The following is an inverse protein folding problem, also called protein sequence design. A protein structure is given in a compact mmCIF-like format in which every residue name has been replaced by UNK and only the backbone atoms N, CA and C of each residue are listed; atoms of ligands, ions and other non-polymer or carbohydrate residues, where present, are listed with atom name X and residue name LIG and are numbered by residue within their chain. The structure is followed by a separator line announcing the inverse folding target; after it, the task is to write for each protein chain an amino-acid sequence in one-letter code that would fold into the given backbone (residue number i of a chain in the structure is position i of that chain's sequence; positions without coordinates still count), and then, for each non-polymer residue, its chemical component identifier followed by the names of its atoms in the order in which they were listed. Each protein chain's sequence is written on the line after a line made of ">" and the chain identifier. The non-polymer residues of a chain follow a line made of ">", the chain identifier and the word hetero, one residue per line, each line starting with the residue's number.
data_IF_798608677333
#
_entry.id   IF_798608677333
#
_cell.length_a   1.000
_cell.length_b   1.000
_cell.length_c   1.000
_cell.angle_alpha   90.00
_cell.angle_beta   90.00
_cell.angle_gamma   90.00
#
_symmetry.space_group_name_H-M   'P 1'
#
loop_
_entity.id
_entity.type
_entity.pdbx_description
1 polymer ?
#
# COMPACT_ATOMS: atom_id res chain seq x y z
N UNK A 1 -8.62 64.77 44.56
CA UNK A 1 -7.93 65.90 44.16
C UNK A 1 -7.11 65.14 43.25
N UNK A 2 -7.40 65.48 41.63
CA UNK A 2 -7.24 66.55 41.46
C UNK A 2 -5.62 67.10 40.88
N UNK A 3 -4.97 66.72 40.01
CA UNK A 3 -5.00 67.75 39.11
C UNK A 3 -4.22 66.96 38.03
N UNK A 4 -4.42 67.42 36.46
CA UNK A 4 -3.84 67.34 35.49
C UNK A 4 -2.84 69.03 34.94
N UNK A 5 -1.88 68.53 34.02
CA UNK A 5 -2.94 69.16 32.60
C UNK A 5 -2.15 68.49 31.45
N UNK A 6 -3.15 68.65 30.77
CA UNK A 6 -2.18 68.45 28.76
C UNK A 6 -1.51 68.92 28.78
N UNK A 7 -1.18 69.02 27.53
CA UNK A 7 -0.75 69.42 25.57
C UNK A 7 0.00 68.22 24.98
N UNK A 8 -0.82 67.42 24.64
CA UNK A 8 -0.86 67.52 22.77
C UNK A 8 0.32 67.82 21.92
N UNK A 9 1.00 66.61 21.10
CA UNK A 9 0.89 66.71 19.69
C UNK A 9 0.41 65.42 19.23
N UNK A 10 -0.54 65.20 18.35
CA UNK A 10 -1.30 64.42 17.48
C UNK A 10 -0.33 64.32 16.10
N UNK A 11 0.01 62.53 15.72
CA UNK A 11 0.20 62.46 14.03
C UNK A 11 0.93 61.20 14.33
N UNK A 12 0.82 60.31 13.46
CA UNK A 12 1.06 58.93 13.35
C UNK A 12 0.54 57.40 14.21
N UNK A 13 -0.26 57.33 14.16
CA UNK A 13 -0.92 55.95 14.56
C UNK A 13 -1.92 55.87 13.44
N UNK A 14 -1.47 55.39 12.08
CA UNK A 14 -3.04 54.83 10.92
C UNK A 14 -1.87 54.03 9.84
N UNK A 15 -0.92 52.97 9.87
CA UNK A 15 -0.36 52.67 8.82
C UNK A 15 -0.27 51.14 8.82
N UNK A 16 -0.46 50.47 10.18
CA UNK A 16 0.04 49.04 10.02
C UNK A 16 -0.78 47.41 10.93
N UNK A 17 -2.08 48.55 10.62
CA UNK A 17 -3.28 47.25 11.78
C UNK A 17 -4.75 47.79 10.99
N UNK A 18 -4.85 47.70 9.92
CA UNK A 18 -6.35 47.16 9.00
C UNK A 18 -5.77 47.11 7.44
N UNK A 19 -5.22 45.54 7.17
CA UNK A 19 -4.78 45.20 6.01
C UNK A 19 -4.85 43.38 6.58
N UNK A 20 -6.05 42.88 6.69
CA UNK A 20 -6.19 41.47 6.12
C UNK A 20 -7.78 41.17 6.32
N UNK A 21 -8.51 41.89 7.18
CA UNK A 21 -10.13 41.73 7.39
C UNK A 21 -11.05 43.16 6.18
N UNK A 22 -11.34 42.18 5.35
CA UNK A 22 -12.55 42.73 4.40
C UNK A 22 -11.80 42.82 3.25
N UNK A 23 -12.10 41.58 2.33
CA UNK A 23 -12.91 41.83 1.00
C UNK A 23 -13.23 40.57 0.66
N UNK A 24 -14.66 40.99 0.80
CA UNK A 24 -15.94 40.38 0.97
C UNK A 24 -17.46 41.33 0.30
N UNK A 25 -17.61 41.83 -0.57
CA UNK A 25 -18.64 42.33 -0.65
C UNK A 25 -18.25 43.73 -1.17
N UNK A 26 -18.55 44.62 -1.69
CA UNK A 26 -19.47 44.54 -3.13
C UNK A 26 -19.21 45.31 -4.40
N UNK A 27 -19.20 45.45 -5.56
CA UNK A 27 -19.20 46.34 -6.56
C UNK A 27 -19.92 45.68 -7.43
N UNK A 28 -21.27 46.45 -7.77
CA UNK A 28 -22.07 46.11 -9.02
C UNK A 28 -21.74 47.14 -10.05
N UNK A 29 -21.52 46.69 -11.23
CA UNK A 29 -22.29 47.41 -12.33
C UNK A 29 -21.41 48.63 -12.78
N UNK A 30 -20.38 48.51 -13.79
CA UNK A 30 -20.34 48.84 -15.21
C UNK A 30 -19.07 48.51 -15.83
N UNK A 31 -19.09 48.23 -16.98
CA UNK A 31 -19.78 47.69 -18.29
C UNK A 31 -18.75 47.46 -19.63
N UNK A 32 -18.89 45.80 -19.89
CA UNK A 32 -18.69 45.19 -21.68
C UNK A 32 -17.61 45.39 -21.61
N UNK A 33 -16.92 44.20 -22.29
CA UNK A 33 -15.51 44.23 -23.25
C UNK A 33 -14.55 43.50 -21.58
N UNK A 34 -14.35 42.28 -21.60
CA UNK A 34 -13.05 41.65 -21.78
C UNK A 34 -13.40 39.75 -21.53
N UNK A 35 -13.39 38.91 -22.55
CA UNK A 35 -13.68 37.82 -22.30
C UNK A 35 -12.29 37.02 -21.16
N UNK A 36 -13.19 36.31 -19.78
CA UNK A 36 -12.02 35.83 -18.97
C UNK A 36 -11.82 34.48 -19.36
N UNK A 37 -10.51 34.70 -19.50
CA UNK A 37 -9.97 32.95 -19.73
C UNK A 37 -9.69 32.63 -18.55
N UNK A 38 -10.28 31.31 -18.35
CA UNK A 38 -9.90 30.47 -17.43
C UNK A 38 -8.70 30.43 -16.50
N UNK A 39 -8.19 31.08 -15.62
CA UNK A 39 -6.65 30.83 -14.84
C UNK A 39 -7.41 29.69 -13.85
N UNK A 40 -6.92 28.52 -14.45
CA UNK A 40 -7.03 27.28 -13.59
C UNK A 40 -5.67 27.79 -12.88
N UNK A 41 -5.75 27.87 -11.27
CA UNK A 41 -4.35 27.13 -10.36
C UNK A 41 -4.59 25.71 -10.75
N UNK A 42 -3.56 25.41 -11.21
CA UNK A 42 -2.78 24.33 -11.71
C UNK A 42 -1.64 23.77 -10.26
N UNK A 43 -2.48 23.13 -9.35
CA UNK A 43 -2.01 22.64 -8.35
C UNK A 43 -0.84 21.17 -9.04
N UNK A 44 0.01 21.73 -9.70
CA UNK A 44 0.52 20.11 -10.35
C UNK A 44 2.38 20.12 -9.12
N UNK A 45 1.79 19.26 -8.73
CA UNK A 45 2.69 17.96 -8.45
C UNK A 45 2.59 16.61 -7.57
N UNK A 46 1.34 15.67 -8.21
CA UNK A 46 1.10 14.55 -7.55
C UNK A 46 1.63 13.52 -8.43
N UNK A 47 2.76 12.43 -8.28
CA UNK A 47 3.41 11.76 -9.24
C UNK A 47 2.58 10.74 -9.23
N UNK A 48 1.71 10.98 -10.72
CA UNK A 48 0.31 10.25 -11.12
C UNK A 48 0.68 8.91 -11.82
N UNK A 49 0.98 7.72 -11.22
CA UNK A 49 0.72 6.21 -11.40
C UNK A 49 -0.19 6.18 -12.44
N UNK A 50 0.61 5.30 -13.32
CA UNK A 50 -0.23 5.00 -14.72
C UNK A 50 -1.69 3.96 -14.27
N UNK A 51 -2.53 4.41 -13.64
CA UNK A 51 -3.74 3.52 -13.66
C UNK A 51 -4.66 4.37 -13.50
N UNK A 52 -5.19 5.82 -14.28
CA UNK A 52 -5.81 6.25 -14.38
C UNK A 52 -6.63 6.02 -15.64
N UNK A 53 -7.28 5.01 -15.36
CA UNK A 53 -8.29 4.49 -16.43
C UNK A 53 -9.67 4.99 -15.59
N UNK A 54 -10.26 6.06 -15.46
CA UNK A 54 -11.80 6.76 -15.29
C UNK A 54 -12.57 5.52 -15.17
N UNK A 55 -12.64 4.36 -14.45
CA UNK A 55 -13.45 3.59 -14.52
C UNK A 55 -14.98 3.95 -14.04
N UNK A 56 -15.77 4.07 -14.62
CA UNK A 56 -17.26 4.20 -14.27
C UNK A 56 -17.71 3.22 -13.80
N UNK A 57 -17.71 3.19 -12.43
CA UNK A 57 -18.26 2.04 -11.35
C UNK A 57 -20.05 1.75 -11.42
N UNK A 58 -20.54 2.62 -11.93
CA UNK A 58 -21.94 2.81 -12.23
C UNK A 58 -22.81 1.93 -13.32
N UNK A 59 -20.95 1.70 -14.28
CA UNK A 59 -21.09 1.24 -15.52
C UNK A 59 -20.76 -0.49 -14.98
N UNK A 60 -22.62 -1.87 -14.72
CA UNK A 60 -21.82 -3.00 -14.47
C UNK A 60 -20.95 -3.91 -15.73
N UNK A 61 -20.39 -3.07 -16.60
CA UNK A 61 -19.62 -3.75 -17.81
C UNK A 61 -18.11 -3.53 -17.44
N UNK A 62 -18.21 -2.01 -16.73
CA UNK A 62 -17.03 -1.89 -16.40
C UNK A 62 -16.07 -2.77 -16.24
N UNK A 63 -15.81 -2.88 -15.08
CA UNK A 63 -14.64 -4.03 -14.09
C UNK A 63 -14.92 -5.09 -15.64
N UNK A 64 -15.81 -5.63 -16.17
CA UNK A 64 -15.78 -6.78 -16.58
C UNK A 64 -14.81 -6.72 -18.09
N UNK A 65 -15.47 -5.72 -18.70
CA UNK A 65 -14.46 -4.83 -19.87
C UNK A 65 -12.81 -4.67 -19.36
N UNK A 66 -12.24 -4.09 -18.46
CA UNK A 66 -10.84 -3.80 -17.58
C UNK A 66 -10.22 -4.74 -17.50
N UNK A 67 -11.02 -6.09 -16.90
CA UNK A 67 -10.81 -7.41 -16.79
C UNK A 67 -10.08 -8.04 -18.14
N UNK A 68 -11.07 -7.81 -19.38
CA UNK A 68 -10.55 -8.46 -20.45
C UNK A 68 -9.66 -7.85 -20.82
N UNK A 69 -9.52 -6.53 -20.94
CA UNK A 69 -8.08 -5.15 -21.41
C UNK A 69 -6.81 -6.19 -20.54
N UNK A 70 -7.01 -6.05 -19.19
CA UNK A 70 -6.00 -6.94 -18.49
C UNK A 70 -5.63 -8.30 -18.90
N UNK A 71 -6.39 -9.09 -19.20
CA UNK A 71 -6.27 -10.17 -19.99
C UNK A 71 -5.76 -10.69 -21.47
N UNK A 72 -5.77 -9.47 -22.01
CA UNK A 72 -5.69 -9.45 -23.30
C UNK A 72 -4.17 -8.91 -23.42
N UNK A 73 -3.64 -8.50 -22.34
CA UNK A 73 -2.34 -7.50 -22.25
C UNK A 73 -1.24 -8.31 -21.15
N UNK A 74 -2.00 -9.68 -20.29
CA UNK A 74 -1.44 -9.96 -19.34
C UNK A 74 -0.37 -10.42 -19.32
N UNK A 75 0.15 -11.63 -20.21
CA UNK A 75 1.36 -11.97 -21.22
C UNK A 75 2.67 -10.52 -20.98
N UNK A 76 1.72 -9.68 -21.71
CA UNK A 76 3.00 -8.58 -22.10
C UNK A 76 3.53 -8.05 -20.93
N UNK A 77 2.51 -7.53 -19.89
CA UNK A 77 3.11 -6.84 -18.46
C UNK A 77 3.63 -7.75 -17.42
N UNK A 78 3.77 -9.32 -17.66
CA UNK A 78 4.48 -9.84 -16.83
C UNK A 78 5.36 -10.47 -17.51
N UNK A 79 6.06 -10.33 -18.91
CA UNK A 79 7.27 -10.18 -19.65
C UNK A 79 7.85 -8.68 -19.12
N UNK A 80 7.37 -7.65 -19.53
CA UNK A 80 7.69 -6.12 -19.29
C UNK A 80 8.16 -6.18 -17.98
N UNK A 81 7.73 -6.15 -17.11
CA UNK A 81 7.86 -6.23 -15.39
C UNK A 81 8.90 -7.12 -14.84
N UNK A 82 9.22 -8.61 -15.62
CA UNK A 82 10.45 -9.32 -15.59
C UNK A 82 11.61 -8.77 -16.03
N UNK A 83 11.69 -8.12 -17.34
CA UNK A 83 12.60 -7.35 -17.65
C UNK A 83 13.28 -6.36 -16.69
N UNK A 84 12.11 -5.68 -16.43
CA UNK A 84 12.75 -3.91 -16.00
C UNK A 84 13.15 -4.66 -14.65
N UNK A 85 12.59 -5.98 -13.76
CA UNK A 85 13.23 -6.40 -12.90
C UNK A 85 14.77 -6.80 -12.49
N UNK A 86 15.48 -7.27 -13.67
CA UNK A 86 16.88 -7.31 -14.19
C UNK A 86 17.90 -6.09 -13.97
N UNK A 87 17.28 -4.79 -14.16
CA UNK A 87 17.81 -3.54 -14.28
C UNK A 87 18.15 -3.12 -12.83
N UNK A 88 18.64 -2.11 -12.72
CA UNK A 88 18.52 -0.98 -11.57
C UNK A 88 17.77 0.22 -11.26
N UNK A 89 17.00 0.06 -12.15
CA UNK A 89 16.31 1.57 -11.97
C UNK A 89 14.68 1.00 -11.60
N UNK A 90 14.43 1.38 -10.00
CA UNK A 90 13.55 1.38 -9.50
C UNK A 90 12.46 1.50 -9.78
N UNK A 91 12.23 3.42 -10.05
CA UNK A 91 10.93 3.69 -10.69
C UNK A 91 10.50 3.06 -12.26
N UNK A 92 11.13 2.55 -13.20
CA UNK A 92 11.10 2.06 -14.06
C UNK A 92 10.21 0.47 -13.44
N UNK A 93 10.76 0.29 -13.01
CA UNK A 93 10.30 -1.34 -11.83
C UNK A 93 8.79 -0.78 -11.12
N UNK A 94 9.01 0.15 -10.72
CA UNK A 94 7.53 0.06 -9.81
C UNK A 94 6.55 0.55 -10.90
N UNK A 95 6.54 1.60 -11.79
CA UNK A 95 5.95 1.77 -13.03
C UNK A 95 5.00 0.45 -13.75
N UNK A 96 6.06 -0.56 -13.74
CA UNK A 96 5.67 -1.54 -14.45
C UNK A 96 4.63 -2.88 -13.62
N UNK A 97 4.95 -2.26 -12.36
CA UNK A 97 3.63 -3.21 -11.29
C UNK A 97 1.92 -2.99 -11.64
N UNK A 98 1.51 -3.60 -11.95
CA UNK A 98 0.31 -3.61 -12.48
C UNK A 98 -0.74 -3.91 -11.08
N UNK A 99 -1.85 -3.43 -11.22
CA UNK A 99 -2.93 -3.97 -10.39
C UNK A 99 -3.63 -5.06 -10.59
N UNK A 100 -3.79 -6.16 -9.92
CA UNK A 100 -4.25 -7.53 -10.04
C UNK A 100 -5.95 -7.61 -9.40
N UNK A 101 -6.05 -6.67 -8.76
CA UNK A 101 -7.60 -6.14 -7.96
C UNK A 101 -7.64 -5.05 -8.02
N UNK A 102 -8.66 -4.44 -8.09
CA UNK A 102 -9.79 -3.42 -8.08
C UNK A 102 -10.38 -3.19 -7.05
N UNK A 103 -10.05 -1.93 -6.09
CA UNK A 103 -10.36 -2.14 -5.07
C UNK A 103 -11.52 -0.47 -5.43
N UNK A 104 -13.06 -0.23 -5.44
CA UNK A 104 -14.03 0.70 -5.24
C UNK A 104 -13.57 1.83 -4.44
N UNK A 105 -13.28 1.14 -2.88
CA UNK A 105 -13.48 1.84 -1.79
C UNK A 105 -12.26 1.75 -1.12
N UNK A 106 -11.27 2.45 -1.91
CA UNK A 106 -9.82 2.49 -1.25
C UNK A 106 -9.77 3.82 -0.32
N UNK A 107 -8.84 3.47 0.75
CA UNK A 107 -8.75 5.09 1.88
C UNK A 107 -7.05 4.75 2.26
N UNK A 108 -6.49 6.07 2.17
CA UNK A 108 -5.09 6.04 2.96
C UNK A 108 -5.51 6.55 4.30
N UNK A 109 -4.37 5.34 4.82
CA UNK A 109 -4.98 5.39 6.40
C UNK A 109 -3.44 5.65 7.08
N UNK A 110 -3.10 6.26 8.28
CA UNK A 110 -1.98 7.02 8.74
C UNK A 110 -1.93 8.36 7.96
N UNK A 111 -0.52 8.51 7.95
CA UNK A 111 -0.04 9.60 7.72
C UNK A 111 0.14 10.11 5.58
N UNK A 112 0.32 11.06 5.69
CA UNK A 112 0.22 11.09 4.00
C UNK A 112 1.38 11.05 3.59
N UNK A 113 2.48 11.35 4.41
CA UNK A 113 4.01 11.13 3.54
C UNK A 113 4.56 10.02 3.48
N UNK A 114 4.97 9.61 4.27
CA UNK A 114 5.38 8.26 5.16
C UNK A 114 4.68 6.94 6.39
N UNK A 115 4.95 6.23 5.81
CA UNK A 115 4.11 5.10 7.24
C UNK A 115 2.83 5.00 7.10
N UNK A 116 2.29 5.41 6.66
CA UNK A 116 0.59 4.83 5.89
C UNK A 116 0.24 4.63 4.65
N UNK A 117 -0.58 3.96 4.59
CA UNK A 117 -0.64 2.44 4.00
C UNK A 117 -2.37 2.52 2.91
N UNK A 118 -2.35 2.37 2.29
CA UNK A 118 -4.29 2.44 1.37
C UNK A 118 -4.38 1.03 2.12
N UNK A 119 -5.71 0.98 2.26
CA UNK A 119 -6.35 -0.34 2.74
C UNK A 119 -7.81 -0.15 1.71
N UNK A 120 -8.29 -1.40 1.56
CA UNK A 120 -9.16 -1.61 0.74
C UNK A 120 -10.42 -1.44 2.05
N UNK A 121 -11.60 -1.22 1.82
CA UNK A 121 -13.15 -0.86 2.52
C UNK A 121 -12.46 -1.19 3.60
N UNK A 122 -11.69 -0.89 4.61
CA UNK A 122 -11.23 -0.91 6.16
C UNK A 122 -12.69 -1.04 6.85
N UNK A 123 -14.32 -0.55 7.11
CA UNK A 123 -15.03 -0.57 7.58
C UNK A 123 -15.35 -2.28 7.63
N UNK A 124 -15.41 -3.25 6.28
CA UNK A 124 -15.89 -4.35 5.97
C UNK A 124 -14.84 -5.34 7.22
N UNK A 125 -14.25 -4.93 7.48
CA UNK A 125 -13.40 -5.96 8.86
C UNK A 125 -14.62 -6.19 9.57
N UNK A 126 -14.54 -7.43 10.00
CA UNK A 126 -15.06 -8.65 10.91
C UNK A 126 -15.78 -8.18 12.15
N UNK A 127 -16.98 -8.06 12.43
CA UNK A 127 -17.40 -7.38 13.62
C UNK A 127 -17.39 -8.14 14.97
N UNK A 128 -17.06 -9.00 14.94
CA UNK A 128 -16.49 -9.61 16.39
C UNK A 128 -15.32 -10.94 16.04
N UNK A 129 -14.34 -10.91 16.96
CA UNK A 129 -12.97 -11.27 16.78
C UNK A 129 -12.51 -10.98 16.12
N UNK A 130 -12.14 -9.82 15.67
CA UNK A 130 -10.99 -8.86 14.15
C UNK A 130 -9.84 -8.75 15.08
N UNK A 131 -8.46 -9.14 14.33
CA UNK A 131 -7.12 -8.41 15.27
C UNK A 131 -6.57 -7.75 13.98
N UNK A 132 -6.02 -6.78 14.28
CA UNK A 132 -5.06 -5.87 13.48
C UNK A 132 -3.79 -6.23 14.01
N UNK A 133 -2.43 -6.39 13.06
CA UNK A 133 -1.31 -6.49 13.45
C UNK A 133 -0.78 -5.40 12.22
N UNK A 134 0.47 -4.34 13.46
CA UNK A 134 1.45 -3.23 12.83
C UNK A 134 2.59 -4.20 13.39
N UNK A 135 3.51 -4.09 12.46
CA UNK A 135 4.96 -4.80 12.62
C UNK A 135 6.01 -3.89 12.30
N UNK A 136 6.63 -3.02 13.13
CA UNK A 136 7.83 -2.24 13.26
C UNK A 136 7.12 -0.80 13.31
N UNK A 137 7.02 -0.39 14.42
CA UNK A 137 6.08 0.53 14.86
C UNK A 137 7.29 1.80 14.93
N UNK A 138 8.68 1.32 15.82
CA UNK A 138 9.15 2.68 15.69
C UNK A 138 9.04 4.41 16.26
N UNK A 139 8.14 3.76 17.59
CA UNK A 139 7.19 5.13 17.89
C UNK A 139 6.37 5.48 17.43
N UNK A 140 6.05 5.33 15.86
CA UNK A 140 5.27 5.82 15.19
C UNK A 140 3.88 4.89 15.63
N UNK A 141 2.49 5.54 15.32
CA UNK A 141 1.25 5.20 15.60
C UNK A 141 0.10 5.79 15.37
N UNK A 142 0.42 7.02 14.29
CA UNK A 142 -0.31 7.39 13.16
C UNK A 142 -1.28 6.31 12.43
N UNK A 143 -0.95 5.77 12.15
CA UNK A 143 -1.57 3.65 11.71
C UNK A 143 -2.77 3.80 11.91
N UNK A 144 -1.68 3.30 13.21
CA UNK A 144 -2.88 2.11 14.31
C UNK A 144 -3.51 3.39 14.59
N UNK A 145 -3.88 4.24 14.99
CA UNK A 145 -4.83 5.24 15.93
C UNK A 145 -5.76 5.18 14.85
N UNK A 146 -5.60 5.76 13.50
CA UNK A 146 -6.43 5.83 12.64
C UNK A 146 -7.07 4.88 11.98
N UNK A 147 -6.70 3.76 11.73
CA UNK A 147 -7.14 1.92 11.65
C UNK A 147 -7.86 1.48 12.73
N UNK A 148 -7.20 1.64 13.82
CA UNK A 148 -8.55 1.36 14.61
C UNK A 148 -10.11 2.37 14.92
N UNK A 149 -10.07 3.69 14.37
CA UNK A 149 -10.55 4.93 14.39
C UNK A 149 -11.94 4.41 13.27
N UNK A 150 -11.18 4.14 11.88
CA UNK A 150 -11.84 4.10 10.75
C UNK A 150 -12.62 2.75 11.14
N UNK A 151 -11.74 1.30 11.46
CA UNK A 151 -12.88 0.23 11.86
C UNK A 151 -13.80 0.27 12.77
N UNK A 152 -13.84 1.23 13.99
CA UNK A 152 -15.20 1.65 14.74
C UNK A 152 -14.63 0.80 16.14
N UNK A 153 -13.24 1.05 16.23
CA UNK A 153 -12.63 0.49 17.26
C UNK A 153 -12.69 -0.93 18.15
N UNK A 154 -13.40 -1.89 17.43
CA UNK A 154 -13.84 -3.12 17.83
C UNK A 154 -12.83 -4.15 18.20
N UNK A 155 -11.38 -4.06 16.75
CA UNK A 155 -10.87 -4.96 16.80
C UNK A 155 -9.69 -4.76 17.95
N UNK A 156 -8.91 -5.96 18.09
CA UNK A 156 -7.79 -6.36 18.78
C UNK A 156 -6.54 -5.70 18.28
N UNK A 157 -5.63 -4.74 18.47
CA UNK A 157 -4.61 -4.09 17.52
C UNK A 157 -3.20 -4.73 18.44
N UNK A 158 -2.44 -5.58 17.56
CA UNK A 158 -0.88 -6.11 17.99
C UNK A 158 -0.12 -5.36 17.57
N UNK A 159 0.70 -4.68 18.25
CA UNK A 159 1.88 -3.81 18.10
C UNK A 159 3.14 -4.63 18.23
N UNK A 160 4.33 -4.41 17.12
CA UNK A 160 5.22 -5.12 17.33
C UNK A 160 6.82 -4.21 16.89
N UNK A 161 7.71 -4.38 17.62
CA UNK A 161 8.86 -3.67 17.37
C UNK A 161 9.91 -4.54 18.12
N UNK A 162 11.68 -3.74 17.35
CA UNK A 162 12.14 -4.73 18.06
C UNK A 162 13.06 -4.04 19.47
N UNK A 163 12.76 -2.74 19.50
CA UNK A 163 12.91 -1.98 20.63
C UNK A 163 11.28 -1.40 21.61
N UNK A 164 11.45 -1.00 22.84
CA UNK A 164 10.40 -0.94 23.78
C UNK A 164 9.93 0.64 23.19
N UNK A 165 9.08 0.49 22.94
CA UNK A 165 8.26 1.96 22.62
C UNK A 165 8.25 2.94 23.54
N UNK A 166 8.32 4.12 23.19
CA UNK A 166 8.36 4.85 24.76
C UNK A 166 7.02 5.18 25.21
N UNK A 167 6.71 6.00 26.98
CA UNK A 167 5.37 5.67 27.47
C UNK A 167 5.07 6.45 26.79
N UNK A 168 4.50 7.78 25.92
CA UNK A 168 3.45 7.92 25.56
C UNK A 168 2.57 7.16 24.59
N UNK A 169 3.48 6.28 23.86
CA UNK A 169 3.07 5.44 22.95
C UNK A 169 2.88 4.04 23.31
N UNK A 170 3.05 3.51 24.21
CA UNK A 170 2.45 2.78 25.12
C UNK A 170 1.14 3.01 25.74
N UNK A 171 1.02 3.76 26.25
CA UNK A 171 -0.50 4.46 27.08
C UNK A 171 -1.41 5.14 25.81
N UNK A 172 -0.90 5.37 24.61
CA UNK A 172 -2.01 5.62 23.29
C UNK A 172 -2.19 3.95 23.31
N UNK A 173 -1.34 3.34 22.85
CA UNK A 173 -1.79 1.69 22.57
C UNK A 173 -2.71 1.45 22.95
N UNK A 174 -2.28 1.22 24.65
CA UNK A 174 -3.93 0.84 25.65
C UNK A 174 -5.09 0.98 25.81
N UNK A 175 -4.97 2.67 25.22
CA UNK A 175 -6.38 3.94 24.72
C UNK A 175 -6.99 3.38 23.25
N UNK A 176 -6.32 2.52 22.67
CA UNK A 176 -6.51 2.11 21.20
C UNK A 176 -6.97 0.72 21.15
N UNK A 177 -7.51 -0.23 22.35
CA UNK A 177 -7.53 -1.73 22.70
C UNK A 177 -5.69 -2.41 22.03
N UNK A 178 -5.19 -1.64 22.27
CA UNK A 178 -3.89 -2.09 21.79
C UNK A 178 -2.90 -2.93 22.96
N UNK A 179 -2.16 -3.91 22.13
CA UNK A 179 -1.42 -4.86 23.00
C UNK A 179 -0.28 -4.10 21.94
N UNK A 180 1.36 -4.56 22.94
CA UNK A 180 2.71 -3.97 23.04
C UNK A 180 3.63 -5.01 22.76
N UNK A 181 4.27 -5.40 21.72
CA UNK A 181 5.28 -6.88 21.66
C UNK A 181 7.06 -6.05 21.55
N UNK A 182 7.35 -6.60 22.02
CA UNK A 182 9.04 -6.21 22.14
C UNK A 182 9.87 -7.76 21.67
N UNK A 183 10.35 -7.80 20.91
CA UNK A 183 11.33 -8.45 19.55
C UNK A 183 11.59 -8.50 18.81
N UNK A 184 12.82 -9.09 17.87
CA UNK A 184 13.11 -9.24 16.70
C UNK A 184 11.79 -9.64 15.40
N UNK A 185 11.80 -9.64 14.58
CA UNK A 185 11.14 -10.97 14.05
C UNK A 185 11.32 -11.57 12.99
N UNK A 186 11.55 -12.66 12.61
CA UNK A 186 10.96 -14.02 13.17
C UNK A 186 11.91 -14.42 14.48
N UNK A 187 12.99 -13.78 14.87
CA UNK A 187 13.63 -14.87 15.24
C UNK A 187 13.14 -14.27 16.88
N UNK A 188 13.20 -13.69 17.62
CA UNK A 188 13.08 -13.31 19.09
C UNK A 188 11.19 -13.37 19.56
N UNK A 189 10.33 -12.77 18.53
CA UNK A 189 8.88 -12.99 18.27
C UNK A 189 8.33 -13.10 17.04
N UNK A 190 7.26 -13.77 16.73
CA UNK A 190 6.66 -14.55 16.12
C UNK A 190 5.22 -13.57 15.78
N UNK A 191 4.71 -14.03 14.64
CA UNK A 191 3.24 -13.69 14.75
C UNK A 191 1.96 -14.72 15.37
N UNK A 192 2.39 -16.08 15.23
CA UNK A 192 2.04 -17.00 15.97
C UNK A 192 2.22 -16.66 17.55
N UNK A 193 3.16 -16.69 17.97
CA UNK A 193 3.36 -16.20 19.98
C UNK A 193 2.73 -15.06 20.24
N UNK A 194 2.82 -14.09 19.32
CA UNK A 194 1.79 -13.26 19.74
C UNK A 194 0.47 -13.28 19.52
N UNK A 195 -0.38 -13.47 18.40
CA UNK A 195 -1.45 -14.29 18.91
C UNK A 195 -2.01 -15.16 19.93
N UNK A 196 -1.00 -15.93 19.91
CA UNK A 196 -1.37 -16.83 21.34
C UNK A 196 -0.80 -16.16 22.49
N UNK A 197 -0.09 -14.98 22.98
CA UNK A 197 -0.31 -14.21 23.91
C UNK A 197 -1.24 -13.21 23.92
N UNK A 198 -2.15 -12.88 23.23
CA UNK A 198 -3.41 -12.26 22.85
C UNK A 198 -4.86 -12.86 23.11
N UNK A 199 -4.37 -13.73 23.01
CA UNK A 199 -5.94 -14.61 23.05
C UNK A 199 -6.20 -14.66 21.81
N UNK A 200 -5.77 -14.32 20.33
CA UNK A 200 -6.14 -14.10 19.17
C UNK A 200 -6.09 -15.69 18.63
N UNK A 201 -6.56 -15.86 17.65
CA UNK A 201 -6.78 -16.93 16.47
C UNK A 201 -6.66 -16.67 15.06
N UNK A 202 -6.87 -15.20 14.64
CA UNK A 202 -6.76 -15.01 13.82
C UNK A 202 -6.18 -13.66 13.06
N UNK A 203 -5.68 -13.20 11.90
CA UNK A 203 -5.35 -11.82 11.66
C UNK A 203 -6.18 -11.29 10.25
N UNK A 204 -6.78 -10.15 10.58
CA UNK A 204 -7.62 -9.37 9.71
C UNK A 204 -6.78 -8.66 8.73
N UNK A 205 -5.76 -7.98 9.44
CA UNK A 205 -5.26 -6.83 8.60
C UNK A 205 -3.69 -6.97 8.94
N UNK A 206 -2.59 -7.13 8.52
CA UNK A 206 -1.09 -7.15 8.81
C UNK A 206 -0.57 -6.09 8.07
N UNK A 207 0.16 -5.16 8.77
CA UNK A 207 1.12 -4.25 8.02
C UNK A 207 2.46 -4.50 8.44
N UNK A 208 3.16 -4.77 7.82
CA UNK A 208 4.57 -5.29 7.91
C UNK A 208 5.33 -3.72 7.22
N UNK A 209 6.16 -3.03 8.29
CA UNK A 209 7.37 -2.43 7.99
C UNK A 209 8.33 -2.55 8.70
N UNK A 210 9.32 -3.07 8.53
CA UNK A 210 11.03 -3.75 9.15
C UNK A 210 12.12 -3.78 8.41
N UNK A 211 12.07 -2.82 7.66
CA UNK A 211 13.36 -2.24 7.12
C UNK A 211 14.12 -3.52 6.70
N UNK A 212 13.88 -4.13 5.94
CA UNK A 212 14.60 -4.94 4.91
C UNK A 212 14.23 -6.57 5.82
N UNK A 213 13.81 -6.85 7.01
CA UNK A 213 13.19 -7.83 7.44
C UNK A 213 12.18 -8.69 6.67
N UNK A 214 11.99 -8.05 5.77
CA UNK A 214 10.25 -8.65 5.05
C UNK A 214 11.18 -9.75 4.47
N UNK A 215 12.07 -9.83 3.61
CA UNK A 215 12.60 -11.15 2.88
C UNK A 215 12.71 -12.48 3.69
N UNK A 216 13.21 -12.29 4.96
CA UNK A 216 13.32 -13.38 6.20
C UNK A 216 12.05 -14.12 6.58
N UNK A 217 11.37 -12.86 7.10
CA UNK A 217 10.27 -12.95 8.07
C UNK A 217 8.99 -13.41 7.13
N UNK A 218 8.78 -13.26 5.84
CA UNK A 218 7.62 -13.15 5.27
C UNK A 218 6.69 -14.23 4.90
N UNK A 219 7.73 -15.50 4.63
CA UNK A 219 7.14 -16.69 3.97
C UNK A 219 6.11 -17.47 4.92
N UNK A 220 6.71 -17.98 6.25
CA UNK A 220 6.26 -18.15 7.20
C UNK A 220 5.11 -17.82 7.44
N UNK A 221 4.22 -16.56 7.30
CA UNK A 221 2.97 -15.99 7.55
C UNK A 221 2.30 -15.69 6.39
N UNK A 222 2.66 -15.95 5.17
CA UNK A 222 1.60 -15.39 4.21
C UNK A 222 0.33 -16.55 3.72
N UNK A 223 0.07 -17.54 4.79
CA UNK A 223 -0.99 -18.49 4.27
C UNK A 223 -2.57 -18.15 4.33
N UNK A 224 -2.74 -16.96 5.02
CA UNK A 224 -4.41 -16.55 5.56
C UNK A 224 -4.70 -15.24 5.30
N UNK A 225 -3.59 -14.14 5.37
CA UNK A 225 -3.98 -13.03 5.78
C UNK A 225 -4.04 -11.34 4.84
N UNK A 226 -4.67 -10.65 4.84
CA UNK A 226 -4.65 -9.10 4.12
C UNK A 226 -3.18 -8.71 4.36
N UNK A 227 -2.12 -8.17 3.24
CA UNK A 227 -1.38 -8.06 3.43
C UNK A 227 -0.82 -6.15 3.19
N UNK A 228 -0.74 -5.02 4.05
CA UNK A 228 0.27 -4.08 3.93
C UNK A 228 1.65 -3.92 4.23
N UNK A 229 2.88 -3.76 2.95
CA UNK A 229 3.94 -4.13 2.76
C UNK A 229 4.85 -3.02 2.82
N UNK A 230 5.56 -2.87 2.92
CA UNK A 230 6.60 -1.63 2.80
C UNK A 230 7.99 -2.72 2.02
N UNK A 231 8.39 -3.01 0.94
CA UNK A 231 9.62 -3.87 0.59
C UNK A 231 10.60 -3.24 0.21
N UNK A 232 11.73 -3.11 0.88
CA UNK A 232 13.12 -2.79 1.15
C UNK A 232 13.90 -3.38 -0.46
N UNK A 233 14.59 -2.89 -1.15
CA UNK A 233 15.88 -3.18 -1.82
C UNK A 233 16.06 -3.54 -3.67
N UNK A 234 16.66 -4.25 -4.07
CA UNK A 234 16.50 -4.29 -5.69
C UNK A 234 15.32 -4.39 -6.65
N UNK A 235 15.09 -4.04 -7.65
CA UNK A 235 13.86 -4.58 -8.27
C UNK A 235 13.77 -6.30 -8.63
N UNK A 236 14.92 -6.56 -8.44
CA UNK A 236 14.81 -8.19 -8.27
C UNK A 236 14.14 -9.11 -7.07
N UNK A 237 14.61 -8.02 -6.02
CA UNK A 237 14.00 -8.49 -4.74
C UNK A 237 12.47 -8.05 -4.53
N UNK A 238 12.40 -6.80 -5.05
CA UNK A 238 11.14 -6.86 -5.13
C UNK A 238 9.86 -7.62 -6.06
N UNK A 239 10.87 -8.15 -6.81
CA UNK A 239 9.81 -8.67 -8.08
C UNK A 239 9.83 -10.07 -6.78
N UNK A 240 10.72 -10.67 -6.44
CA UNK A 240 10.71 -12.31 -5.98
C UNK A 240 9.66 -12.06 -4.38
N UNK A 241 9.93 -11.00 -3.62
CA UNK A 241 8.49 -11.01 -2.88
C UNK A 241 7.41 -10.68 -3.19
N UNK A 242 7.20 -9.84 -4.13
CA UNK A 242 5.68 -10.44 -5.21
C UNK A 242 5.49 -11.55 -6.00
N UNK A 243 6.49 -12.35 -6.20
CA UNK A 243 5.85 -13.88 -6.43
C UNK A 243 5.71 -14.71 -5.34
N UNK A 244 6.31 -14.41 -4.04
CA UNK A 244 5.93 -15.10 -3.00
C UNK A 244 4.46 -14.62 -2.64
N UNK A 245 4.39 -13.82 -2.72
CA UNK A 245 2.66 -13.40 -2.76
C UNK A 245 1.67 -13.41 -3.52
N UNK A 246 1.82 -14.01 -4.92
CA UNK A 246 1.39 -14.39 -6.17
C UNK A 246 1.22 -16.05 -5.50
N UNK A 247 2.39 -16.49 -5.15
CA UNK A 247 2.40 -18.26 -5.15
C UNK A 247 1.23 -18.64 -4.14
N UNK A 248 0.79 -18.16 -3.02
CA UNK A 248 -0.41 -17.55 -2.00
C UNK A 248 -1.48 -16.87 -2.26
N UNK A 249 -1.41 -16.49 -3.75
CA UNK A 249 -3.17 -16.01 -4.18
C UNK A 249 -3.38 -14.57 -3.57
N UNK A 250 -2.12 -14.06 -3.30
CA UNK A 250 -2.53 -12.39 -3.18
C UNK A 250 -2.24 -11.97 -4.41
N UNK A 251 -2.86 -10.75 -4.68
CA UNK A 251 -2.96 -9.66 -5.90
C UNK A 251 -3.06 -8.04 -4.93
N UNK A 252 -2.33 -7.44 -6.18
CA UNK A 252 -1.72 -5.73 -5.64
C UNK A 252 -3.19 -5.17 -6.19
N UNK A 253 -3.40 -4.42 -5.06
CA UNK A 253 -4.59 -3.54 -5.45
C UNK A 253 -4.26 -2.29 -4.84
N UNK A 254 -2.90 -1.78 -4.71
CA UNK A 254 -2.28 -0.40 -4.51
C UNK A 254 -0.63 -0.44 -4.66
N UNK A 255 -0.13 0.55 -5.67
CA UNK A 255 1.41 -0.01 -5.56
C UNK A 255 1.68 1.88 -5.21
N UNK A 256 2.47 2.25 -4.00
CA UNK A 256 2.97 3.60 -4.27
C UNK A 256 4.71 3.62 -3.48
N UNK A 257 5.53 4.15 -4.55
CA UNK A 257 7.09 4.31 -4.43
C UNK A 257 6.82 5.20 -3.51
N UNK A 258 8.02 5.13 -2.02
CA UNK A 258 8.30 5.68 -0.85
C UNK A 258 9.00 7.03 -1.95
N UNK A 259 8.47 8.32 -1.05
CA UNK A 259 9.26 9.44 -1.77
C UNK A 259 10.63 9.36 -0.68
N UNK A 260 10.66 9.15 0.50
CA UNK A 260 11.75 9.20 1.17
C UNK A 260 13.13 8.25 0.79
N UNK A 261 12.44 6.73 0.50
CA UNK A 261 13.28 5.65 0.10
C UNK A 261 13.31 5.49 -0.94
N UNK A 262 14.64 5.50 -2.24
CA UNK A 262 14.92 5.66 -3.37
C UNK A 262 14.21 4.12 -4.10
N UNK A 263 14.34 3.07 -2.97
CA UNK A 263 14.90 1.83 -3.46
C UNK A 263 13.26 0.78 -2.58
N UNK A 264 12.54 1.71 -1.76
CA UNK A 264 11.16 1.18 -1.30
C UNK A 264 10.01 1.52 -1.83
N UNK A 265 9.10 0.34 -1.57
CA UNK A 265 7.66 0.83 -2.39
C UNK A 265 7.13 0.01 -1.25
N UNK A 266 5.37 0.81 -1.08
CA UNK A 266 4.70 0.12 -0.52
C UNK A 266 3.71 -0.49 -1.44
N UNK A 267 2.94 -1.71 -1.08
CA UNK A 267 2.29 -2.39 -1.50
C UNK A 267 1.27 -3.05 -0.82
N UNK A 268 -0.05 -2.94 -0.90
CA UNK A 268 -1.32 -3.36 -0.61
C UNK A 268 -1.62 -4.23 -1.54
N UNK A 269 -1.92 -5.56 -0.78
CA UNK A 269 -2.43 -6.34 -1.70
C UNK A 269 -3.51 -7.45 -0.66
N UNK A 270 -4.56 -7.95 -1.07
CA UNK A 270 -5.33 -8.81 -0.58
C UNK A 270 -5.39 -10.52 -1.12
N UNK A 271 -5.73 -11.20 -0.21
CA UNK A 271 -5.86 -12.46 -0.59
C UNK A 271 -6.96 -12.76 -1.32
N UNK A 272 -7.17 -14.02 -2.31
CA UNK A 272 -8.46 -14.00 -3.32
C UNK A 272 -9.59 -14.55 -2.50
N UNK A 273 -9.80 -15.07 -1.30
CA UNK A 273 -10.63 -15.38 -0.38
C UNK A 273 -10.81 -14.30 0.71
N UNK A 274 -10.26 -13.50 0.25
CA UNK A 274 -10.81 -12.23 1.43
C UNK A 274 -11.78 -11.18 0.46
N UNK A 275 -11.65 -11.31 -1.08
CA UNK A 275 -12.05 -10.48 -1.39
C UNK A 275 -13.31 -10.11 -1.52
N UNK A 276 -14.70 -10.57 -1.80
CA UNK A 276 -16.18 -10.72 -1.50
C UNK A 276 -16.19 -9.92 -0.10
N UNK A 277 -15.77 -10.38 0.51
CA UNK A 277 -15.59 -9.18 2.13
C UNK A 277 -15.61 -7.79 1.98
N UNK A 278 -14.80 -7.70 1.41
CA UNK A 278 -14.65 -6.70 0.79
C UNK A 278 -14.84 -5.23 -0.05
N UNK A 279 -15.21 -6.25 -1.37
CA UNK A 279 -16.02 -5.79 -2.20
C UNK A 279 -15.04 -5.36 -3.01
N UNK A 280 -13.79 -6.40 -3.07
CA UNK A 280 -12.86 -6.28 -4.40
C UNK A 280 -13.26 -6.92 -5.24
N UNK A 281 -13.05 -6.24 -6.36
CA UNK A 281 -13.31 -7.14 -7.88
C UNK A 281 -11.54 -7.52 -8.58
N UNK A 282 -11.67 -8.68 -8.15
CA UNK A 282 -10.71 -9.60 -9.14
C UNK A 282 -10.22 -9.24 -10.68
N UNK A 283 -8.78 -8.65 -10.92
CA UNK A 283 -8.32 -8.49 -12.16
C UNK A 283 -8.33 -9.83 -12.67
N UNK A 284 -6.60 -9.62 -13.68
CA UNK A 284 -5.93 -10.67 -14.15
C UNK A 284 -4.96 -10.88 -12.91
N UNK A 285 -3.71 -11.37 -12.93
CA UNK A 285 -2.82 -12.25 -12.05
C UNK A 285 -2.05 -11.93 -12.93
N UNK A 286 -0.83 -10.89 -12.79
CA UNK A 286 0.06 -10.47 -14.16
C UNK A 286 1.81 -10.87 -13.19
N UNK A 287 2.02 -10.67 -12.00
CA UNK A 287 3.06 -11.39 -11.31
C UNK A 287 2.99 -12.64 -11.73
N UNK A 288 4.24 -13.37 -12.24
CA UNK A 288 4.63 -14.97 -12.25
C UNK A 288 4.65 -15.34 -10.93
N UNK A 289 3.93 -16.60 -11.05
CA UNK A 289 4.36 -17.23 -10.10
C UNK A 289 5.57 -18.49 -10.05
N UNK A 290 6.33 -18.65 -8.96
CA UNK A 290 7.64 -18.51 -8.69
C UNK A 290 7.85 -20.26 -9.80
N UNK A 291 6.99 -20.31 -10.73
CA UNK A 291 7.38 -21.82 -11.38
C UNK A 291 7.54 -21.34 -12.76
N UNK A 292 8.83 -20.96 -13.00
CA UNK A 292 9.63 -20.83 -14.57
C UNK A 292 10.75 -21.97 -14.39
N UNK A 293 9.87 -23.06 -14.52
CA UNK A 293 11.16 -24.26 -15.08
C UNK A 293 10.63 -24.29 -16.69
N UNK A 294 11.29 -22.99 -17.00
CA UNK A 294 11.03 -23.28 -18.65
C UNK A 294 12.17 -24.83 -19.65
N UNK A 295 11.06 -25.31 -19.58
CA UNK A 295 11.53 -26.78 -20.50
C UNK A 295 11.67 -26.36 -21.55
N UNK A 296 12.58 -25.41 -21.72
CA UNK A 296 13.14 -25.41 -23.15
C UNK A 296 12.78 -27.02 -23.90
N UNK A 297 12.01 -26.88 -24.16
CA UNK A 297 11.65 -28.01 -25.65
C UNK A 297 13.23 -27.69 -26.45
N UNK A 298 14.17 -28.42 -26.41
CA UNK A 298 15.38 -28.77 -27.41
C UNK A 298 14.61 -29.48 -28.30
N UNK A 299 14.12 -28.89 -29.79
CA UNK A 299 13.92 -29.33 -30.83
C UNK A 299 15.38 -30.27 -31.19
N UNK A 300 15.91 -31.42 -30.74
CA UNK A 300 16.86 -32.16 -31.39
C UNK A 300 16.44 -32.60 -32.79
N UNK A 301 17.30 -31.60 -33.53
CA UNK A 301 17.17 -32.09 -35.10
C UNK A 301 18.08 -33.39 -34.80
N UNK A 302 17.18 -34.61 -35.01
CA UNK A 302 17.73 -36.17 -34.99
C UNK A 302 18.46 -36.07 -36.47
N UNK A 303 20.24 -35.61 -36.29
CA UNK A 303 20.95 -36.58 -37.35
C UNK A 303 20.88 -37.93 -37.20
N UNK A 304 20.52 -38.49 -38.51
CA UNK A 304 20.45 -39.88 -38.70
C UNK A 304 21.79 -40.58 -39.01
N UNK A 305 22.28 -40.60 -37.93
CA UNK A 305 23.54 -41.68 -37.69
C UNK A 305 23.97 -42.28 -36.85
N UNK A 306 23.80 -42.92 -35.81
CA UNK A 306 24.21 -44.10 -35.34
C UNK A 306 23.54 -44.95 -34.63
N UNK A 307 24.20 -46.64 -35.09
CA UNK A 307 23.34 -47.58 -34.74
C UNK A 307 23.43 -47.95 -33.15
N UNK A 308 22.76 -49.19 -32.49
CA UNK A 308 23.24 -50.09 -31.29
C UNK A 308 23.40 -49.30 -30.05
N UNK A 309 22.63 -49.67 -28.89
CA UNK A 309 22.30 -50.94 -28.44
C UNK A 309 21.68 -50.67 -26.77
N UNK A 310 20.90 -52.33 -26.79
CA UNK A 310 19.51 -51.86 -26.28
C UNK A 310 19.75 -52.27 -24.83
N UNK A 311 18.47 -52.46 -23.98
CA UNK A 311 17.98 -52.45 -22.96
C UNK A 311 17.69 -51.14 -22.08
N UNK A 312 15.88 -51.06 -22.21
CA UNK A 312 15.21 -51.78 -21.54
C UNK A 312 14.89 -52.99 -19.95
N UNK A 313 14.75 -51.72 -18.89
CA UNK A 313 14.02 -52.52 -17.84
C UNK A 313 13.41 -51.02 -17.06
N UNK A 314 11.68 -50.73 -17.32
CA UNK A 314 10.59 -51.52 -17.11
C UNK A 314 11.34 -51.76 -15.47
N UNK A 315 10.90 -51.22 -14.04
CA UNK A 315 9.44 -51.11 -13.80
C UNK A 315 9.11 -49.88 -12.58
N UNK A 316 8.21 -48.80 -12.42
CA UNK A 316 6.93 -48.99 -11.16
C UNK A 316 7.55 -49.00 -9.49
N UNK A 317 7.73 -48.04 -8.72
CA UNK A 317 6.62 -47.46 -8.07
C UNK A 317 6.37 -45.94 -8.01
#
# INVERSE_FOLDING_TARGET
>A
MIDSPSTVIISLLSCFLIISTLTCFSVSRLGKYFSPSLILLKCEKQQKFEADELIDIYNPNALKELRAKYNLKADKYSLELYQVARGAEHKRFFGKVKLEAFCAIKERIGDVDDGGKYVCNPRAVRKDNCTLISLGLNNAISYDQHIQNVTGGHCRILGADKDPQNITIQEAYERINGQLFVGMIPNEISISSMLKKAERREVELLKIDIEGGEHEGLEPFIREYRIFIEVHGTPSEHLKMLQIMAKYNFRIFNVEPNPYCFNCCEYSLIQDSCMNQYGVYPLVPIVPKVEFFCKCNKLIFSDPQKHYDKRMFLLLV
#
